data_IF_447737362544
#
_entry.id   IF_447737362544
#
_cell.length_a   1.000
_cell.length_b   1.000
_cell.length_c   1.000
_cell.angle_alpha   90.00
_cell.angle_beta   90.00
_cell.angle_gamma   90.00
#
_symmetry.space_group_name_H-M   'P 1'
#
loop_
_entity.id
_entity.type
_entity.pdbx_description
1 polymer ?
#
# COMPACT_ATOMS: atom_id res chain seq x y z
N UNK A 1 12.78 -0.39 -3.40
CA UNK A 1 11.07 -0.05 -3.22
C UNK A 1 10.88 1.48 -2.22
N UNK A 2 11.44 1.05 -0.92
CA UNK A 2 11.35 2.56 0.00
C UNK A 2 11.99 3.67 -0.23
N UNK A 3 12.93 4.02 -0.74
CA UNK A 3 13.30 5.22 -1.12
C UNK A 3 12.83 5.61 -2.52
N UNK A 4 12.50 5.08 -3.10
CA UNK A 4 11.65 5.27 -4.20
C UNK A 4 10.38 6.19 -3.80
N UNK A 5 10.01 5.83 -2.85
CA UNK A 5 8.73 6.09 -1.97
C UNK A 5 8.82 6.94 -1.01
N UNK A 6 9.96 7.53 -0.91
CA UNK A 6 9.91 8.22 0.87
C UNK A 6 9.64 9.36 0.46
N UNK A 7 8.97 10.47 -0.36
CA UNK A 7 8.38 11.05 -0.50
C UNK A 7 6.76 11.06 -0.33
N UNK A 8 6.57 9.71 -0.01
CA UNK A 8 5.14 9.38 0.49
C UNK A 8 4.71 8.35 1.39
N UNK A 9 6.05 8.07 2.56
CA UNK A 9 6.32 7.48 3.72
C UNK A 9 5.78 8.05 4.66
N UNK A 10 4.79 7.71 5.00
CA UNK A 10 4.15 8.16 6.59
C UNK A 10 2.66 8.81 6.14
N UNK A 11 2.55 9.18 4.94
CA UNK A 11 1.11 9.69 4.37
C UNK A 11 0.55 8.15 3.52
N UNK A 12 0.91 7.86 2.36
CA UNK A 12 0.28 7.00 1.83
C UNK A 12 1.05 5.41 1.85
N UNK A 13 2.22 5.55 2.31
CA UNK A 13 2.67 4.08 2.51
C UNK A 13 3.51 3.87 4.18
N UNK A 14 3.59 2.97 4.66
CA UNK A 14 4.41 3.13 6.23
C UNK A 14 6.08 3.74 5.78
N UNK A 15 6.27 4.73 7.07
CA UNK A 15 7.37 4.92 6.96
C UNK A 15 8.69 3.28 7.26
N UNK A 16 9.91 4.19 6.65
CA UNK A 16 10.45 3.20 6.82
C UNK A 16 11.85 3.61 7.48
N UNK A 17 12.04 2.57 8.40
CA UNK A 17 13.40 3.31 9.59
C UNK A 17 14.55 2.40 9.34
N UNK A 18 14.19 1.40 8.75
CA UNK A 18 15.98 0.86 8.49
C UNK A 18 15.33 -1.01 8.70
N UNK A 19 16.65 -1.44 8.42
CA UNK A 19 16.87 -3.21 9.12
C UNK A 19 17.49 -3.54 10.17
N UNK A 20 16.70 -4.74 10.42
CA UNK A 20 17.69 -4.88 12.09
C UNK A 20 17.51 -6.76 11.87
N UNK A 21 18.06 -6.73 12.71
CA UNK A 21 18.01 -8.57 13.15
C UNK A 21 17.50 -8.59 14.04
N UNK A 22 16.35 -9.94 13.82
CA UNK A 22 15.31 -10.46 15.27
C UNK A 22 15.97 -12.07 15.45
N UNK A 23 16.15 -12.24 16.42
CA UNK A 23 16.66 -13.46 16.55
C UNK A 23 15.43 -14.10 17.67
N UNK A 24 15.12 -15.78 17.05
CA UNK A 24 14.41 -16.37 17.53
C UNK A 24 14.62 -17.30 18.32
N UNK A 25 13.84 -17.62 19.18
CA UNK A 25 13.77 -18.36 20.63
C UNK A 25 14.62 -19.96 20.30
N UNK A 26 15.06 -20.27 18.77
CA UNK A 26 15.66 -21.16 18.71
C UNK A 26 17.08 -20.59 18.26
N UNK A 27 17.08 -19.47 18.26
CA UNK A 27 18.79 -19.11 17.48
C UNK A 27 18.61 -18.59 16.63
N UNK A 28 17.85 -18.76 15.66
CA UNK A 28 18.00 -18.58 14.15
C UNK A 28 17.71 -16.62 13.69
N UNK A 29 18.60 -16.24 13.24
CA UNK A 29 18.58 -14.61 12.90
C UNK A 29 18.13 -14.33 11.41
N UNK A 30 17.10 -13.91 11.51
CA UNK A 30 16.47 -13.55 9.69
C UNK A 30 16.57 -11.56 9.90
N UNK A 31 16.94 -11.26 8.90
CA UNK A 31 16.77 -9.84 8.65
C UNK A 31 14.77 -9.22 8.75
N UNK A 32 14.56 -8.21 9.20
CA UNK A 32 13.90 -7.23 9.29
C UNK A 32 13.25 -6.22 9.20
N UNK A 33 12.83 -5.59 8.51
CA UNK A 33 12.46 -4.01 7.61
C UNK A 33 11.65 -3.58 9.41
N UNK A 34 11.94 -2.62 9.68
CA UNK A 34 11.64 -1.50 11.01
C UNK A 34 10.57 -0.49 9.72
N UNK A 35 9.01 -0.72 10.29
CA UNK A 35 8.08 -0.19 9.45
C UNK A 35 7.46 0.56 10.53
N UNK A 36 6.81 2.21 10.21
CA UNK A 36 5.84 2.33 10.86
C UNK A 36 4.53 1.35 11.22
N UNK A 37 4.21 1.75 12.86
CA UNK A 37 2.82 0.74 12.93
C UNK A 37 1.40 1.36 12.29
N UNK A 38 0.89 1.25 11.78
CA UNK A 38 0.19 2.01 10.87
C UNK A 38 -1.02 1.31 11.67
N UNK A 39 -2.13 2.18 12.52
CA UNK A 39 -3.56 1.80 13.24
C UNK A 39 -4.79 2.41 12.20
N UNK A 40 -4.96 1.10 11.58
CA UNK A 40 -6.11 1.31 10.67
C UNK A 40 -6.77 0.02 10.04
N UNK A 41 -8.20 0.01 9.56
CA UNK A 41 -8.67 -1.38 9.34
C UNK A 41 -8.56 -1.33 7.96
N UNK A 42 -8.98 -2.85 7.90
CA UNK A 42 -9.27 -3.50 5.97
C UNK A 42 -10.48 -3.28 5.99
N UNK A 43 -10.31 -2.45 3.90
CA UNK A 43 -11.54 -2.52 3.80
C UNK A 43 -13.14 -3.13 3.77
N UNK A 44 -12.27 -4.79 3.89
CA UNK A 44 -13.28 -5.85 3.80
C UNK A 44 -13.69 -5.92 5.35
N UNK A 45 -13.05 -5.15 6.11
CA UNK A 45 -14.08 -4.82 7.60
C UNK A 45 -15.10 -4.38 7.44
N UNK A 46 -15.21 -3.03 6.25
CA UNK A 46 -15.77 -2.37 6.30
C UNK A 46 -17.78 -2.30 5.66
N UNK A 47 -18.48 -2.07 6.00
CA UNK A 47 -19.68 -1.80 5.18
C UNK A 47 -19.25 -0.87 3.87
N UNK A 48 -19.81 -1.13 2.95
CA UNK A 48 -19.53 -0.82 1.56
C UNK A 48 -19.97 0.96 1.51
N UNK A 49 -21.49 0.67 2.40
CA UNK A 49 -21.71 2.51 2.68
C UNK A 49 -20.66 3.25 3.64
N UNK A 50 -20.18 2.79 4.27
CA UNK A 50 -18.94 3.45 5.17
C UNK A 50 -18.02 3.77 4.29
N UNK A 51 -17.26 2.53 2.90
CA UNK A 51 -16.34 2.64 2.18
C UNK A 51 -16.73 4.10 1.18
N UNK A 52 -17.99 4.24 0.96
CA UNK A 52 -18.67 5.23 -0.17
C UNK A 52 -18.72 6.66 0.28
N UNK A 53 -18.88 6.38 1.94
CA UNK A 53 -18.86 8.20 2.65
C UNK A 53 -17.86 8.01 2.61
N UNK A 54 -16.23 7.35 3.22
CA UNK A 54 -15.12 7.74 3.17
C UNK A 54 -14.54 8.23 1.92
N UNK A 55 -14.92 8.25 0.45
CA UNK A 55 -14.86 8.30 -0.45
C UNK A 55 -12.91 7.17 -1.07
N UNK A 56 -13.44 6.31 -0.52
CA UNK A 56 -12.60 5.41 -0.64
C UNK A 56 -11.84 5.04 -2.24
N UNK A 57 -12.98 4.96 -3.12
CA UNK A 57 -12.75 4.78 -4.78
C UNK A 57 -11.36 6.17 -4.84
N UNK A 58 -11.84 7.20 -4.78
CA UNK A 58 -11.34 8.40 -4.87
C UNK A 58 -9.87 8.71 -4.47
N UNK A 59 -9.65 8.17 -2.90
CA UNK A 59 -8.49 7.98 -2.31
C UNK A 59 -7.19 6.53 -2.84
N UNK A 60 -8.01 5.98 -3.77
CA UNK A 60 -7.24 4.67 -4.02
C UNK A 60 -6.61 5.20 -5.36
N UNK A 61 -8.05 5.85 -6.22
CA UNK A 61 -7.33 6.52 -7.72
C UNK A 61 -6.24 7.85 -7.35
N UNK A 62 -6.05 8.55 -6.29
CA UNK A 62 -5.31 9.56 -6.24
C UNK A 62 -4.15 8.63 -5.55
N UNK A 63 -3.99 8.13 -4.82
CA UNK A 63 -2.46 7.04 -4.04
C UNK A 63 -1.88 6.27 -5.27
N UNK A 64 -2.71 5.53 -6.43
CA UNK A 64 -2.03 4.82 -7.43
C UNK A 64 -1.70 5.89 -8.44
N UNK A 65 -2.19 6.76 -8.56
CA UNK A 65 -1.91 7.80 -9.47
C UNK A 65 -0.27 8.09 -9.16
N UNK A 66 -0.11 8.61 -7.84
CA UNK A 66 1.40 9.23 -7.52
C UNK A 66 2.07 8.23 -7.25
N UNK A 67 2.12 6.87 -7.22
CA UNK A 67 2.87 5.31 -7.52
C UNK A 67 2.95 5.83 -9.25
N UNK A 68 2.06 5.99 -10.03
CA UNK A 68 2.70 5.78 -11.38
C UNK A 68 3.35 7.59 -11.98
N UNK A 69 3.23 8.29 -11.40
CA UNK A 69 4.34 9.51 -11.23
C UNK A 69 5.67 8.79 -10.97
N UNK A 70 5.53 7.64 -9.79
CA UNK A 70 7.06 7.47 -9.21
C UNK A 70 7.61 6.11 -9.89
N UNK A 71 6.66 6.14 -10.81
CA UNK A 71 7.38 4.46 -11.69
C UNK A 71 6.86 3.33 -11.11
N UNK A 72 5.81 3.41 -10.03
CA UNK A 72 5.91 2.45 -9.11
C UNK A 72 4.50 1.49 -9.17
N UNK A 73 4.87 0.40 -9.50
CA UNK A 73 3.56 -1.07 -9.39
C UNK A 73 3.51 -1.86 -8.65
N UNK A 74 2.46 -1.73 -7.51
CA UNK A 74 2.53 -2.82 -5.91
C UNK A 74 2.81 -3.64 -6.37
N UNK A 75 2.29 -4.75 -7.32
CA UNK A 75 2.15 -6.23 -8.07
C UNK A 75 1.15 -6.76 -7.00
N UNK A 76 1.04 -6.18 -6.02
CA UNK A 76 -0.01 -7.48 -4.55
C UNK A 76 -1.00 -6.11 -4.29
N UNK A 77 -1.74 -5.60 -5.00
CA UNK A 77 -2.51 -4.74 -4.37
C UNK A 77 -4.23 -5.16 -4.37
N UNK A 78 -4.20 -5.67 -3.48
CA UNK A 78 -5.42 -6.17 -2.42
C UNK A 78 -5.75 -5.81 -1.40
N UNK A 79 -7.41 -6.19 -0.79
CA UNK A 79 -7.68 -5.21 0.57
C UNK A 79 -6.92 -5.67 1.75
N UNK A 80 -6.36 -6.83 1.72
CA UNK A 80 -5.69 -7.50 2.92
C UNK A 80 -4.11 -6.37 2.98
N UNK A 81 -3.98 -5.21 1.92
CA UNK A 81 -2.29 -4.28 1.40
C UNK A 81 -3.03 -3.34 1.61
N UNK A 82 -4.53 -2.55 2.03
CA UNK A 82 -5.25 -1.61 2.43
C UNK A 82 -4.90 -1.29 3.51
N UNK A 83 -4.82 -0.17 4.15
CA UNK A 83 -5.49 0.77 5.67
C UNK A 83 -6.38 1.95 5.42
N UNK A 84 -7.45 1.54 5.61
CA UNK A 84 -8.50 2.87 6.31
C UNK A 84 -8.16 3.31 7.60
N UNK A 85 -6.98 4.38 7.45
CA UNK A 85 -7.00 5.24 8.92
C UNK A 85 -7.47 6.17 9.37
N UNK A 86 -7.44 6.92 10.55
CA UNK A 86 -8.30 8.47 10.53
C UNK A 86 -7.92 9.62 9.78
N UNK A 87 -6.85 9.54 9.04
CA UNK A 87 -6.31 10.15 8.19
C UNK A 87 -6.58 9.80 6.67
N UNK A 88 -6.80 8.92 6.51
CA UNK A 88 -7.38 8.12 4.81
C UNK A 88 -6.40 6.82 4.74
N UNK A 89 -6.20 6.50 3.41
CA UNK A 89 -5.95 5.24 3.34
C UNK A 89 -4.27 5.24 3.20
N UNK A 90 -3.39 3.92 3.38
CA UNK A 90 -2.36 3.78 3.52
C UNK A 90 -2.35 2.28 3.22
N UNK A 91 -1.58 1.97 1.75
CA UNK A 91 -1.50 0.97 1.42
C UNK A 91 0.27 0.22 2.00
N UNK A 92 0.38 -0.80 2.04
CA UNK A 92 1.04 -1.57 2.85
C UNK A 92 1.60 -2.88 2.14
N UNK A 93 2.64 -3.40 2.21
CA UNK A 93 3.08 -4.52 1.39
C UNK A 93 3.78 -4.22 0.26
N UNK A 94 5.31 -3.44 -0.01
CA UNK A 94 5.85 -3.46 -0.77
C UNK A 94 6.50 -4.60 -1.03
N UNK A 95 6.68 -5.93 -0.80
CA UNK A 95 7.38 -6.46 -1.30
C UNK A 95 7.66 -7.14 -2.72
N UNK A 96 6.48 -6.98 -3.55
CA UNK A 96 6.44 -7.75 -4.47
C UNK A 96 6.39 -6.62 -5.74
N UNK A 97 6.71 -5.19 -4.91
CA UNK A 97 6.34 -3.79 -5.95
C UNK A 97 7.63 -3.98 -7.16
N UNK A 98 7.37 -3.71 -8.32
CA UNK A 98 8.19 -3.18 -8.84
C UNK A 98 8.41 -1.87 -9.67
N UNK A 99 9.86 -1.37 -10.45
CA UNK A 99 9.78 -0.18 -10.98
C UNK A 99 9.34 -0.62 -12.72
N UNK A 100 8.94 0.62 -13.18
CA UNK A 100 8.29 -0.16 -14.80
C UNK A 100 8.45 1.56 -15.15
N UNK A 101 8.01 2.06 -16.39
CA UNK A 101 7.89 3.07 -17.14
C UNK A 101 6.34 3.56 -16.53
N UNK A 102 6.46 5.35 -16.53
CA UNK A 102 5.56 5.85 -16.05
C UNK A 102 4.61 5.61 -17.03
N UNK A 103 4.08 5.51 -18.25
CA UNK A 103 3.17 4.59 -19.18
C UNK A 103 2.69 3.54 -18.54
N UNK A 104 3.71 2.32 -18.17
CA UNK A 104 3.40 0.87 -17.96
C UNK A 104 2.45 1.04 -16.52
N UNK A 105 3.55 1.74 -15.67
CA UNK A 105 2.99 2.03 -14.12
C UNK A 105 1.45 2.72 -14.48
N UNK A 106 0.84 3.65 -15.19
CA UNK A 106 0.32 4.03 -14.81
C UNK A 106 -1.40 2.79 -15.65
N UNK A 107 -0.88 2.31 -16.54
CA UNK A 107 -2.24 1.59 -16.86
C UNK A 107 -2.19 0.06 -16.23
N UNK A 108 -1.24 -0.23 -15.39
CA UNK A 108 -0.84 -1.34 -14.40
C UNK A 108 -1.77 -1.04 -13.35
N UNK A 109 -1.63 0.21 -12.52
CA UNK A 109 -2.35 0.50 -11.46
C UNK A 109 -3.43 1.29 -11.64
N UNK A 110 -4.25 1.30 -12.77
CA UNK A 110 -5.61 1.78 -13.36
C UNK A 110 -5.79 0.24 -13.21
N UNK A 111 -5.42 -0.65 -13.61
CA UNK A 111 -6.07 -1.84 -13.74
C UNK A 111 -6.30 -2.30 -12.71
N UNK A 112 -5.62 -2.61 -12.05
CA UNK A 112 -5.53 -2.99 -10.56
C UNK A 112 -6.25 -2.36 -9.68
N UNK A 113 -6.67 -0.85 -9.91
CA UNK A 113 -8.14 -0.56 -8.91
C UNK A 113 -9.18 -0.58 -9.30
N UNK A 114 -9.60 -1.12 -10.82
CA UNK A 114 -10.36 -1.47 -11.26
C UNK A 114 -10.39 -2.33 -10.69
N UNK A 115 -9.54 -3.45 -10.96
CA UNK A 115 -9.97 -4.72 -10.28
C UNK A 115 -10.19 -5.18 -8.77
N UNK A 116 -9.45 -4.30 -7.87
CA UNK A 116 -9.82 -4.28 -6.57
C UNK A 116 -11.53 -4.04 -6.19
N UNK A 117 -11.50 -2.77 -6.89
CA UNK A 117 -13.11 -2.30 -6.54
C UNK A 117 -13.89 -3.32 -6.92
N UNK A 118 -13.57 -3.83 -8.23
CA UNK A 118 -14.65 -4.75 -8.83
C UNK A 118 -15.32 -5.96 -7.59
N UNK A 119 -14.03 -6.09 -6.92
CA UNK A 119 -14.14 -7.58 -5.85
C UNK A 119 -15.26 -6.72 -4.47
N UNK A 120 -15.41 -5.45 -4.45
CA UNK A 120 -16.49 -4.94 -3.29
C UNK A 120 -17.88 -5.14 -3.74
N UNK A 121 -18.33 -4.93 -5.10
CA UNK A 121 -19.41 -4.88 -5.80
C UNK A 121 -19.98 -5.78 -6.56
#
# INVERSE_FOLDING_TARGET
>A
MYARLQHLQGRLNPKFYGTAFVTHSTGERHKAFLLELVDGKHPDECKKEEMEAWGLKEKLNAAVGLFSEKCVVHRDLYWRNVLITKNGIKIIDFGEATIESEKEAYLVNRGDVIELLNRLY
#
